data_IF_157345118580
#
_entry.id   IF_157345118580
#
_cell.length_a   1.000
_cell.length_b   1.000
_cell.length_c   1.000
_cell.angle_alpha   90.00
_cell.angle_beta   90.00
_cell.angle_gamma   90.00
#
_symmetry.space_group_name_H-M   'P 1'
#
loop_
_entity.id
_entity.type
_entity.pdbx_description
1 polymer ?
#
# COMPACT_ATOMS: atom_id res chain seq x y z
N UNK A 1 -18.18 -7.59 -12.04
CA UNK A 1 -17.72 -6.80 -11.45
C UNK A 1 -16.59 -6.25 -11.66
N UNK A 2 -16.48 -4.61 -12.25
CA UNK A 2 -14.91 -4.10 -12.23
C UNK A 2 -14.09 -4.59 -11.47
N UNK A 3 -12.71 -4.96 -11.42
CA UNK A 3 -11.72 -5.27 -11.00
C UNK A 3 -10.77 -4.18 -10.50
N UNK A 4 -11.38 -2.87 -10.28
CA UNK A 4 -10.75 -1.55 -10.13
C UNK A 4 -10.28 -1.45 -8.92
N UNK A 5 -8.46 -1.32 -8.93
CA UNK A 5 -8.14 -1.14 -7.67
C UNK A 5 -8.37 0.16 -7.25
N UNK A 6 -8.30 0.08 -5.91
CA UNK A 6 -8.78 1.36 -5.27
C UNK A 6 -7.76 2.48 -5.42
N UNK A 7 -8.32 3.83 -5.83
CA UNK A 7 -7.97 5.07 -5.29
C UNK A 7 -8.46 5.83 -4.84
N UNK A 8 -7.74 7.18 -4.55
CA UNK A 8 -7.89 8.75 -4.01
C UNK A 8 -8.34 9.65 -5.19
N UNK A 9 -9.19 10.34 -5.09
CA UNK A 9 -9.17 11.92 -6.06
C UNK A 9 -9.49 13.09 -5.13
N UNK A 10 -8.62 14.04 -5.03
CA UNK A 10 -8.40 15.39 -4.77
C UNK A 10 -9.17 16.13 -5.32
N UNK A 11 -9.46 17.14 -4.60
CA UNK A 11 -10.07 18.74 -5.37
C UNK A 11 -9.53 18.91 -6.92
N UNK A 12 -8.27 19.22 -7.05
CA UNK A 12 -7.95 19.33 -8.58
C UNK A 12 -8.15 18.27 -9.51
N UNK A 13 -8.67 16.81 -9.51
CA UNK A 13 -8.81 15.30 -9.98
C UNK A 13 -7.47 15.06 -10.24
N UNK A 14 -6.34 15.08 -9.54
CA UNK A 14 -5.24 14.55 -9.32
C UNK A 14 -5.52 12.90 -8.26
N UNK A 15 -4.72 12.35 -9.00
CA UNK A 15 -5.16 10.80 -8.24
C UNK A 15 -4.06 10.23 -7.35
N UNK A 16 -4.09 9.52 -6.23
CA UNK A 16 -3.08 8.67 -5.80
C UNK A 16 -4.24 7.44 -5.74
N UNK A 17 -2.76 6.62 -4.92
CA UNK A 17 -3.10 5.11 -4.75
C UNK A 17 -2.96 4.88 -2.58
N UNK A 18 -3.92 4.61 -2.33
CA UNK A 18 -4.04 4.35 -0.75
C UNK A 18 -3.39 2.98 -0.48
N UNK A 19 -2.70 3.33 0.73
CA UNK A 19 -1.85 2.40 1.24
C UNK A 19 -3.09 0.89 1.88
N UNK A 20 -3.24 0.04 1.75
CA UNK A 20 -4.82 -0.46 2.26
C UNK A 20 -4.55 -0.88 3.65
N UNK A 21 -3.36 -1.15 3.75
CA UNK A 21 -3.19 -2.14 5.34
C UNK A 21 -2.96 -0.71 6.44
N UNK A 22 -2.12 -0.07 6.41
CA UNK A 22 -2.15 1.37 7.40
C UNK A 22 -1.85 0.29 8.63
N UNK A 23 -0.52 -0.24 8.72
CA UNK A 23 -0.76 -1.41 9.62
C UNK A 23 0.63 -0.44 10.62
N UNK A 24 2.00 -0.32 9.79
CA UNK A 24 3.07 0.34 10.49
C UNK A 24 2.63 1.91 10.79
N UNK A 25 3.38 2.29 11.99
CA UNK A 25 3.18 3.73 12.40
C UNK A 25 4.01 4.57 11.24
N UNK A 26 5.07 4.26 10.60
CA UNK A 26 5.25 5.12 9.93
C UNK A 26 4.75 4.71 8.50
N UNK A 27 3.67 4.04 8.33
CA UNK A 27 3.01 4.25 6.75
C UNK A 27 3.22 5.18 6.10
N UNK A 28 3.39 5.14 4.89
CA UNK A 28 3.33 6.45 3.96
C UNK A 28 1.84 6.83 3.64
N UNK A 29 0.80 6.29 3.43
CA UNK A 29 -0.74 6.30 4.10
C UNK A 29 -1.20 6.18 2.52
N UNK A 30 -0.72 6.79 1.46
CA UNK A 30 -0.81 7.13 0.04
C UNK A 30 0.23 7.44 -0.92
N UNK A 31 0.24 6.89 -2.06
CA UNK A 31 0.98 7.40 -3.39
C UNK A 31 1.13 9.09 -2.94
N UNK A 32 2.09 10.05 -4.56
CA UNK A 32 1.85 11.45 -4.66
C UNK A 32 0.58 10.89 -5.68
N UNK A 33 -0.19 12.19 -5.59
CA UNK A 33 -1.16 12.57 -6.54
C UNK A 33 -0.81 12.95 -7.69
N UNK A 34 -0.91 12.46 -8.63
CA UNK A 34 -0.51 12.26 -10.07
C UNK A 34 -1.31 12.44 -10.92
N UNK A 35 -1.40 13.65 -12.08
CA UNK A 35 -2.35 13.23 -13.17
C UNK A 35 -3.63 12.26 -13.51
N UNK A 36 -2.94 11.13 -13.92
CA UNK A 36 -3.98 9.80 -13.80
C UNK A 36 -3.27 8.29 -12.71
N UNK A 37 -3.94 7.76 -13.59
CA UNK A 37 -3.82 6.14 -12.73
C UNK A 37 -2.53 5.25 -13.20
N UNK A 38 -2.18 5.87 -14.29
CA UNK A 38 -0.89 5.04 -14.90
C UNK A 38 -0.01 5.65 -14.08
N UNK A 39 0.32 7.05 -14.01
CA UNK A 39 1.04 8.00 -13.23
C UNK A 39 1.56 7.24 -11.80
N UNK A 40 0.01 7.55 -10.93
CA UNK A 40 0.00 7.08 -9.73
C UNK A 40 0.54 5.33 -9.62
N UNK A 41 0.48 4.60 -10.43
CA UNK A 41 1.27 3.30 -10.46
C UNK A 41 2.30 2.96 -10.57
N UNK A 42 3.23 3.77 -11.63
CA UNK A 42 4.60 4.09 -12.02
C UNK A 42 5.40 4.13 -10.56
N UNK A 43 4.51 5.47 -9.92
CA UNK A 43 4.91 5.72 -8.42
C UNK A 43 4.98 5.01 -7.55
N UNK A 44 4.42 4.11 -7.09
CA UNK A 44 4.18 2.73 -6.57
C UNK A 44 5.17 1.89 -6.55
N UNK A 45 4.99 1.55 -7.93
CA UNK A 45 6.04 0.41 -8.55
C UNK A 45 7.58 1.18 -8.20
N UNK A 46 8.00 2.02 -8.69
CA UNK A 46 9.31 2.76 -8.18
C UNK A 46 9.45 2.91 -6.70
N UNK A 47 8.55 3.20 -5.74
CA UNK A 47 8.32 3.33 -4.22
C UNK A 47 8.46 1.80 -3.77
N UNK A 48 8.54 0.83 -4.80
CA UNK A 48 8.33 -0.95 -4.62
C UNK A 48 7.32 -1.34 -3.60
N UNK A 49 6.24 -0.52 -3.64
CA UNK A 49 4.98 -0.77 -3.38
C UNK A 49 4.59 -2.29 -3.49
N UNK A 50 3.92 -3.35 -2.30
CA UNK A 50 3.19 -4.76 -2.87
C UNK A 50 2.05 -4.47 -3.61
N UNK A 51 1.91 -5.44 -4.68
CA UNK A 51 0.56 -5.24 -5.24
C UNK A 51 -0.01 -6.72 -4.46
N UNK A 52 -1.21 -6.43 -3.82
CA UNK A 52 -2.30 -8.53 -3.32
C UNK A 52 -2.80 -8.43 -4.44
N UNK A 53 -3.00 -8.11 -5.50
CA UNK A 53 -4.13 -8.18 -6.48
C UNK A 53 -5.17 -7.51 -6.03
N UNK A 54 -5.37 -7.00 -4.75
CA UNK A 54 -7.03 -6.44 -4.74
C UNK A 54 -6.34 -4.87 -4.01
N UNK A 55 -4.92 -4.69 -4.23
CA UNK A 55 -4.20 -3.41 -4.23
C UNK A 55 -3.32 -3.26 -3.67
N UNK A 56 -2.70 -1.73 -3.07
CA UNK A 56 -1.14 -1.78 -2.63
C UNK A 56 -0.93 -1.36 -1.30
N UNK A 57 -0.07 -2.01 -0.92
CA UNK A 57 0.23 -1.59 0.09
C UNK A 57 2.18 -1.45 0.33
N UNK A 58 2.54 0.19 1.10
CA UNK A 58 3.87 0.30 1.41
C UNK A 58 4.64 -0.65 2.04
N UNK A 59 5.92 -0.67 1.42
CA UNK A 59 7.37 -1.36 1.86
C UNK A 59 7.16 -1.61 3.52
N UNK A 60 7.09 -0.06 4.13
CA UNK A 60 6.25 -0.28 6.06
C UNK A 60 5.49 -0.97 6.27
N UNK A 61 4.28 -1.01 5.66
CA UNK A 61 3.40 -2.14 6.05
C UNK A 61 4.00 -3.28 5.68
N UNK A 62 4.00 -3.49 5.11
CA UNK A 62 5.24 -5.48 4.25
C UNK A 62 5.87 -5.73 5.32
N UNK A 63 6.76 -4.64 6.22
CA UNK A 63 7.80 -4.99 7.17
C UNK A 63 7.15 -5.60 8.59
N UNK A 64 6.23 -4.52 8.66
CA UNK A 64 4.87 -4.73 9.83
C UNK A 64 4.38 -6.16 10.08
N UNK A 65 3.61 -6.64 8.80
CA UNK A 65 3.68 -7.51 8.45
C UNK A 65 4.30 -9.10 8.65
N UNK A 66 5.10 -8.92 8.19
CA UNK A 66 6.59 -10.23 8.49
C UNK A 66 7.41 -10.05 9.97
N UNK A 67 7.31 -8.73 10.67
CA UNK A 67 7.27 -8.76 11.68
C UNK A 67 6.25 -9.50 12.85
N UNK A 68 5.17 -9.35 12.84
CA UNK A 68 4.00 -9.98 13.38
C UNK A 68 3.47 -11.20 12.95
N UNK A 69 3.99 -11.81 11.82
CA UNK A 69 4.64 -12.88 11.51
C UNK A 69 5.31 -13.70 12.40
N UNK A 70 6.38 -13.17 12.15
CA UNK A 70 7.45 -13.52 13.51
C UNK A 70 7.29 -13.91 14.41
N UNK A 71 6.82 -12.92 15.18
CA UNK A 71 6.32 -12.65 16.57
C UNK A 71 5.59 -14.03 16.83
N UNK A 72 4.76 -14.19 16.11
CA UNK A 72 3.76 -15.17 16.01
C UNK A 72 3.79 -16.48 16.29
N UNK A 73 5.23 -16.83 14.93
CA UNK A 73 5.75 -18.09 14.89
C UNK A 73 6.97 -18.41 16.40
N UNK A 74 7.44 -17.40 16.90
CA UNK A 74 7.89 -17.40 18.09
C UNK A 74 7.12 -17.62 19.19
N UNK A 75 6.05 -17.10 19.27
CA UNK A 75 4.78 -17.34 20.79
C UNK A 75 4.57 -18.55 20.30
N UNK A 76 4.45 -19.41 19.45
CA UNK A 76 4.29 -20.74 19.36
C UNK A 76 4.96 -21.96 19.57
N UNK A 77 6.19 -21.46 19.89
CA UNK A 77 7.56 -22.35 20.54
C UNK A 77 7.68 -21.94 21.77
N UNK A 78 7.09 -21.49 22.80
CA UNK A 78 7.05 -21.40 24.07
C UNK A 78 5.84 -21.51 24.70
#
# INVERSE_FOLDING_TARGET
MSDELPYLENENGEIAIPCQLKLAENCVQQSEYCEDREEAREWVEDECWICSGEGYFCVQCNEQVLRNIANLSTKKMI
#
